data_IF_365723857863
#
_entry.id   IF_365723857863
#
_cell.length_a   1.000
_cell.length_b   1.000
_cell.length_c   1.000
_cell.angle_alpha   90.00
_cell.angle_beta   90.00
_cell.angle_gamma   90.00
#
_symmetry.space_group_name_H-M   'P 1'
#
loop_
_entity.id
_entity.type
_entity.pdbx_description
1 polymer ?
#
# COMPACT_ATOMS: atom_id res chain seq x y z
N UNK A 1 -1.74 17.75 -11.50
CA UNK A 1 -1.67 16.94 -10.25
C UNK A 1 -2.19 17.62 -9.38
N UNK A 2 -2.74 17.70 -8.68
CA UNK A 2 -3.00 18.18 -6.68
C UNK A 2 -2.10 18.14 -6.13
N UNK A 3 -1.06 18.40 -5.25
CA UNK A 3 -0.15 17.97 -4.34
C UNK A 3 -0.74 18.20 -2.88
N UNK A 4 -1.37 16.77 -2.24
CA UNK A 4 -1.73 17.13 -0.76
C UNK A 4 -0.25 16.69 0.03
N UNK A 5 -0.10 18.00 1.02
CA UNK A 5 0.74 17.40 1.94
C UNK A 5 0.18 17.07 3.01
N UNK A 6 -0.85 16.97 3.65
CA UNK A 6 -1.27 16.80 4.58
C UNK A 6 -2.84 16.49 4.64
N UNK A 7 -3.22 14.83 4.71
CA UNK A 7 -4.62 14.44 4.82
C UNK A 7 -5.22 14.51 6.22
N UNK A 8 -6.30 15.81 6.70
CA UNK A 8 -7.36 15.64 7.26
C UNK A 8 -7.84 14.56 7.50
N UNK A 9 -8.19 13.97 9.02
CA UNK A 9 -8.87 13.00 9.41
C UNK A 9 -10.16 12.76 8.48
N UNK A 10 -10.44 11.47 8.15
CA UNK A 10 -11.82 10.95 7.37
C UNK A 10 -11.62 10.75 5.97
N UNK A 11 -10.24 11.02 5.46
CA UNK A 11 -10.03 11.08 3.96
C UNK A 11 -9.10 9.97 3.65
N UNK A 12 -9.26 9.28 2.44
CA UNK A 12 -8.40 8.33 1.91
C UNK A 12 -7.10 8.84 1.34
N UNK A 13 -6.20 8.37 1.90
CA UNK A 13 -4.33 8.76 1.91
C UNK A 13 -3.75 7.55 1.87
N UNK A 14 -3.91 6.36 1.63
CA UNK A 14 -2.90 5.60 1.38
C UNK A 14 -3.99 4.56 0.43
N UNK A 15 -3.48 3.75 -0.51
CA UNK A 15 -3.88 2.27 -1.20
C UNK A 15 -2.45 1.45 -1.39
N UNK A 16 -3.00 0.03 -1.35
CA UNK A 16 -1.60 -0.61 -1.57
C UNK A 16 -2.35 -2.14 -1.86
N UNK A 17 -1.53 -2.85 -2.60
CA UNK A 17 -2.31 -4.23 -2.70
C UNK A 17 -1.10 -5.55 -1.88
N UNK A 18 -1.63 -6.42 -1.60
CA UNK A 18 -0.61 -7.61 -0.64
C UNK A 18 -0.67 -8.84 -2.32
N UNK A 19 0.50 -9.14 -3.06
CA UNK A 19 0.30 -9.85 -3.93
C UNK A 19 0.90 -10.98 -3.54
N UNK A 20 0.91 -12.36 -4.48
CA UNK A 20 1.39 -13.59 -4.07
C UNK A 20 2.67 -13.56 -5.05
N UNK A 21 2.32 -12.94 -5.89
CA UNK A 21 3.73 -12.38 -7.00
C UNK A 21 3.88 -10.93 -7.17
N UNK A 22 4.64 -10.16 -6.07
CA UNK A 22 4.79 -8.70 -6.34
C UNK A 22 5.49 -8.30 -7.23
N UNK A 23 6.70 -9.24 -7.82
CA UNK A 23 7.31 -9.35 -9.24
C UNK A 23 6.78 -8.62 -10.28
N UNK A 24 5.65 -9.44 -10.42
CA UNK A 24 4.79 -10.27 -11.64
C UNK A 24 3.68 -8.49 -11.65
N UNK A 25 3.67 -8.46 -10.46
CA UNK A 25 2.20 -7.31 -10.07
C UNK A 25 3.35 -6.21 -10.83
N UNK A 26 4.08 -5.75 -10.14
CA UNK A 26 5.33 -4.29 -10.32
C UNK A 26 5.55 -4.06 -11.88
N UNK A 27 5.70 -5.81 -12.62
CA UNK A 27 6.01 -5.41 -14.29
C UNK A 27 4.07 -5.11 -14.46
N UNK A 28 3.92 -5.67 -14.74
CA UNK A 28 2.02 -5.44 -14.69
C UNK A 28 1.68 -3.70 -14.52
N UNK A 29 1.63 -3.07 -13.60
CA UNK A 29 1.68 -1.62 -13.12
C UNK A 29 2.30 -0.83 -13.91
N UNK A 30 3.42 -0.82 -13.68
CA UNK A 30 4.75 0.25 -13.93
C UNK A 30 4.10 0.13 -15.69
N UNK A 31 3.63 -0.89 -16.74
CA UNK A 31 3.15 -0.80 -17.82
C UNK A 31 2.21 0.07 -18.26
N UNK A 32 1.43 -0.65 -16.86
CA UNK A 32 -0.09 0.18 -17.58
C UNK A 32 0.00 1.26 -16.38
N UNK A 33 0.29 1.95 -15.69
CA UNK A 33 0.55 3.27 -14.42
C UNK A 33 1.60 4.15 -15.17
N UNK A 34 2.85 3.76 -15.48
CA UNK A 34 3.20 4.68 -15.92
C UNK A 34 4.66 5.00 -14.18
N UNK A 35 4.50 3.75 -13.64
CA UNK A 35 4.55 3.88 -12.13
C UNK A 35 6.11 3.22 -11.91
N UNK A 36 6.87 3.95 -11.24
CA UNK A 36 8.07 3.54 -10.52
C UNK A 36 8.08 3.34 -9.45
N UNK A 37 8.70 2.11 -9.05
CA UNK A 37 9.12 1.12 -7.65
C UNK A 37 10.36 1.29 -7.13
N UNK A 38 10.01 1.64 -5.89
CA UNK A 38 11.41 1.51 -4.96
C UNK A 38 10.95 0.46 -4.17
N UNK A 39 12.04 -0.52 -3.25
CA UNK A 39 11.88 -1.39 -2.51
C UNK A 39 12.89 -2.33 -2.60
N UNK A 40 12.89 -3.85 -2.42
CA UNK A 40 12.01 -3.66 -1.31
C UNK A 40 12.35 -2.91 0.09
N UNK A 41 11.32 -2.85 0.76
CA UNK A 41 11.63 -2.19 2.13
C UNK A 41 10.44 -3.38 3.60
N UNK A 42 10.90 -3.22 4.53
CA UNK A 42 10.16 -4.04 5.60
C UNK A 42 8.75 -3.66 5.50
N UNK A 43 7.47 -4.94 5.47
CA UNK A 43 6.34 -4.89 5.73
C UNK A 43 5.95 -3.30 7.02
N UNK A 44 5.35 -2.81 6.30
CA UNK A 44 4.46 -1.91 7.69
C UNK A 44 3.70 -2.74 9.13
N UNK A 45 4.38 -3.21 10.44
CA UNK A 45 3.68 -3.62 11.32
C UNK A 45 4.43 -4.85 11.83
N UNK A 46 4.13 -5.99 11.86
CA UNK A 46 4.86 -7.31 12.27
C UNK A 46 4.46 -8.49 11.93
N UNK A 47 4.00 -8.36 10.26
CA UNK A 47 4.48 -9.98 9.86
C UNK A 47 5.71 -9.80 8.85
N UNK A 48 6.31 -10.99 8.63
CA UNK A 48 7.34 -10.72 7.52
C UNK A 48 6.88 -10.73 6.07
N UNK A 49 7.82 -10.07 5.59
CA UNK A 49 7.37 -10.09 3.73
C UNK A 49 7.75 -8.56 3.08
N UNK A 50 7.78 -8.38 1.77
CA UNK A 50 8.62 -7.35 0.84
C UNK A 50 7.73 -6.11 0.84
N UNK A 51 7.76 -5.06 1.04
CA UNK A 51 6.99 -3.84 0.62
C UNK A 51 7.70 -3.35 -0.32
N UNK A 52 7.15 -2.52 -1.59
CA UNK A 52 7.90 -1.80 -2.33
C UNK A 52 6.65 -1.25 -2.61
N UNK A 53 7.51 0.57 -2.52
CA UNK A 53 6.27 1.63 -2.88
C UNK A 53 6.71 2.38 -4.55
N UNK A 54 5.42 2.16 -4.90
CA UNK A 54 5.00 3.23 -6.42
C UNK A 54 4.56 4.60 -6.67
N UNK A 55 5.82 4.70 -7.42
CA UNK A 55 6.25 6.66 -7.56
C UNK A 55 6.05 6.79 -8.68
N UNK A 56 5.50 8.46 -9.00
CA UNK A 56 5.07 9.17 -10.08
C UNK A 56 5.63 10.45 -9.76
N UNK A 57 6.50 10.42 -10.77
CA UNK A 57 7.92 12.18 -10.80
C UNK A 57 8.60 11.79 -8.81
N UNK A 58 9.01 11.14 -8.90
CA UNK A 58 9.87 10.44 -7.37
C UNK A 58 8.57 10.65 -6.07
N UNK A 59 7.32 10.66 -6.24
CA UNK A 59 6.18 10.53 -5.47
C UNK A 59 5.84 9.62 -5.27
N UNK A 60 5.40 8.89 -3.60
CA UNK A 60 4.60 7.95 -3.03
C UNK A 60 3.17 7.91 -3.70
N UNK A 61 2.90 7.11 -4.14
CA UNK A 61 1.47 7.06 -4.89
C UNK A 61 0.61 5.69 -4.56
N UNK A 62 1.45 4.29 -4.38
CA UNK A 62 0.82 3.25 -3.79
C UNK A 62 1.59 2.34 -3.05
N UNK A 63 1.26 1.40 -2.40
CA UNK A 63 2.42 0.17 -2.32
C UNK A 63 1.90 -1.00 -2.41
N UNK A 64 2.67 -1.92 -2.34
CA UNK A 64 2.78 -3.31 -2.93
C UNK A 64 3.10 -4.17 -2.08
N UNK A 65 2.71 -4.93 -1.51
CA UNK A 65 3.18 -5.70 -0.56
C UNK A 65 3.14 -7.81 -1.31
N UNK A 66 4.00 -8.36 -0.56
CA UNK A 66 3.49 -9.50 -0.32
C UNK A 66 2.86 -10.43 0.30
N UNK A 67 1.85 -11.34 0.20
CA UNK A 67 1.02 -11.81 0.66
C UNK A 67 2.14 -13.01 1.87
N UNK A 68 1.56 -12.89 3.17
CA UNK A 68 2.39 -14.18 3.83
C UNK A 68 2.13 -15.40 3.19
N UNK A 69 3.54 -16.38 3.32
CA UNK A 69 3.06 -17.70 2.64
C UNK A 69 2.58 -19.10 3.94
N UNK A 70 2.00 -18.35 4.68
CA UNK A 70 1.46 -19.56 5.89
C UNK A 70 -0.39 -19.11 4.93
N UNK A 71 -0.62 -19.08 4.02
CA UNK A 71 -1.37 -19.74 2.55
C UNK A 71 -2.82 -19.40 3.67
N UNK A 72 -3.16 -18.36 3.95
CA UNK A 72 -4.10 -17.87 4.51
C UNK A 72 -4.87 -17.25 3.29
N UNK A 73 -5.37 -18.09 2.30
CA UNK A 73 -5.90 -17.32 0.86
C UNK A 73 -6.50 -16.00 1.24
N UNK A 74 -6.03 -15.26 1.51
CA UNK A 74 -6.28 -13.89 0.76
C UNK A 74 -6.73 -13.53 -0.86
N UNK A 75 -7.48 -13.68 -1.43
CA UNK A 75 -7.48 -13.28 -2.88
C UNK A 75 -6.69 -11.42 -2.97
N UNK A 76 -5.39 -11.20 -3.59
CA UNK A 76 -5.34 -10.30 -3.99
C UNK A 76 -6.36 -9.15 -4.27
N UNK A 77 -6.22 -8.30 -3.27
CA UNK A 77 -7.27 -7.34 -3.33
C UNK A 77 -6.95 -5.60 -3.33
N UNK A 78 -6.83 -5.09 -3.44
CA UNK A 78 -6.35 -3.60 -3.38
C UNK A 78 -7.04 -2.87 -1.96
N UNK A 79 -6.38 -2.35 -0.96
CA UNK A 79 -6.20 -1.60 0.52
C UNK A 79 -6.91 -0.24 0.33
N UNK A 80 -7.85 -0.14 1.26
CA UNK A 80 -7.99 1.36 0.92
C UNK A 80 -7.72 2.25 2.49
N UNK A 81 -6.43 3.08 2.30
CA UNK A 81 -6.38 3.81 4.13
C UNK A 81 -7.30 4.89 4.24
N UNK A 82 -7.74 5.42 5.18
CA UNK A 82 -8.26 6.62 5.83
C UNK A 82 -7.49 7.60 6.98
N UNK A 83 -6.97 8.86 6.73
CA UNK A 83 -6.85 9.22 7.83
C UNK A 83 -7.34 9.10 8.82
N UNK A 84 -6.56 8.90 10.18
CA UNK A 84 -7.30 9.15 11.34
C UNK A 84 -6.43 10.15 12.31
N UNK A 85 -6.95 10.86 13.01
CA UNK A 85 -6.31 11.56 14.04
C UNK A 85 -5.00 10.65 15.28
N UNK A 86 -5.92 9.17 15.63
CA UNK A 86 -5.95 8.40 16.66
C UNK A 86 -6.51 7.30 15.92
N UNK A 87 -5.57 6.03 15.74
CA UNK A 87 -6.09 4.61 15.34
C UNK A 87 -6.73 3.94 16.27
N UNK A 88 -6.31 4.34 17.56
CA UNK A 88 -6.89 3.61 18.85
C UNK A 88 -7.68 4.17 19.19
N UNK A 89 -8.43 5.47 19.07
CA UNK A 89 -9.47 6.23 19.40
C UNK A 89 -10.75 5.24 18.65
N UNK A 90 -10.24 5.22 17.42
CA UNK A 90 -11.42 5.16 16.14
C UNK A 90 -11.43 3.44 16.43
N UNK A 91 -10.31 2.62 16.43
CA UNK A 91 -10.75 1.12 16.71
C UNK A 91 -11.37 0.89 17.93
N UNK A 92 -11.92 1.80 19.10
CA UNK A 92 -13.03 1.45 19.55
C UNK A 92 -14.42 1.84 19.34
N UNK A 93 -14.49 2.16 18.19
CA UNK A 93 -15.69 2.62 17.81
C UNK A 93 -16.41 2.34 16.77
N UNK A 94 -15.88 0.95 16.48
CA UNK A 94 -16.17 -0.41 15.40
C UNK A 94 -16.17 -1.71 15.91
#
# INVERSE_FOLDING_TARGET
MTEIAHYPPGVPCWIDTLQPDPEAAIAFYSGLMGWEFAGPGAMPGDPPGRYFVARVRGRDVAGMGSLPADGAARAPAWNTYVSVASVDDVARRV
#
